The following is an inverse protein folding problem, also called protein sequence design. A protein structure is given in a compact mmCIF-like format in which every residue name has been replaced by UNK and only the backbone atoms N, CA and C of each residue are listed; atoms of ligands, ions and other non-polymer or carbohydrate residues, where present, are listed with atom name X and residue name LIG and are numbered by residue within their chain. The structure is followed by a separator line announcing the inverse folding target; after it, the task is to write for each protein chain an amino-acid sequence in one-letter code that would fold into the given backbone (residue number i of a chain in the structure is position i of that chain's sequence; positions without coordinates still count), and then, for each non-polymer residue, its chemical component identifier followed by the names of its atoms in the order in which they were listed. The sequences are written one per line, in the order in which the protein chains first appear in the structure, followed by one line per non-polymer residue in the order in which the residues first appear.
data_IF_540608849594
#
_entry.id   IF_540608849594
#
_cell.length_a   1.000
_cell.length_b   1.000
_cell.length_c   1.000
_cell.angle_alpha   90.00
_cell.angle_beta   90.00
_cell.angle_gamma   90.00
#
_symmetry.space_group_name_H-M   'P 1'
#
loop_
_entity.id
_entity.type
_entity.pdbx_description
1 polymer ?
#
# COMPACT_ATOMS: atom_id res chain seq x y z
N UNK A 1 -23.99 1.65 -22.57
CA UNK A 1 -23.75 1.93 -21.14
C UNK A 1 -22.74 0.54 -20.42
N UNK A 2 -21.61 1.01 -20.44
CA UNK A 2 -21.04 -0.43 -19.49
C UNK A 2 -21.83 -1.21 -18.31
N UNK A 3 -22.66 -1.78 -18.64
CA UNK A 3 -23.01 -2.56 -17.26
C UNK A 3 -21.32 -3.31 -16.47
N UNK A 4 -22.17 -2.87 -14.90
CA UNK A 4 -21.09 -3.29 -13.80
C UNK A 4 -19.29 -3.20 -14.17
N UNK A 5 -19.27 -1.63 -14.10
CA UNK A 5 -17.91 -1.36 -14.19
C UNK A 5 -17.25 -1.56 -13.10
N UNK A 6 -15.84 -2.17 -13.74
CA UNK A 6 -14.91 -2.75 -12.74
C UNK A 6 -13.75 -1.47 -12.77
N UNK A 7 -13.10 -0.68 -11.42
CA UNK A 7 -12.37 0.30 -11.32
C UNK A 7 -11.21 -0.42 -9.74
N UNK A 8 -10.35 -0.73 -10.43
CA UNK A 8 -9.30 -0.47 -9.32
C UNK A 8 -8.14 0.47 -8.68
N UNK A 9 -8.39 0.61 -7.10
CA UNK A 9 -7.90 1.29 -6.32
C UNK A 9 -6.21 0.90 -6.35
N UNK A 10 -4.75 1.26 -6.92
CA UNK A 10 -3.12 1.19 -7.00
C UNK A 10 -3.03 1.35 -5.83
N UNK A 11 -3.70 2.65 -4.84
CA UNK A 11 -2.60 3.13 -3.87
C UNK A 11 -3.30 3.52 -3.04
N UNK A 12 -2.74 3.35 -1.50
CA UNK A 12 -3.13 3.38 -0.56
C UNK A 12 -4.39 4.84 -0.15
N UNK A 13 -5.49 4.73 0.74
CA UNK A 13 -6.32 5.80 0.68
C UNK A 13 -7.48 5.55 0.67
N UNK A 14 -8.33 6.78 1.22
CA UNK A 14 -9.95 6.90 0.99
C UNK A 14 -10.18 7.57 0.21
N UNK A 15 -11.36 6.65 -0.47
CA UNK A 15 -12.04 6.86 -1.64
C UNK A 15 -13.39 7.25 -1.49
N UNK A 16 -14.13 8.47 -1.93
CA UNK A 16 -15.10 8.25 -2.02
C UNK A 16 -15.98 8.34 -3.38
N UNK A 17 -16.83 6.92 -2.92
CA UNK A 17 -18.11 6.78 -4.10
C UNK A 17 -18.83 7.38 -4.66
N UNK A 18 -19.26 7.88 -5.52
CA UNK A 18 -20.41 8.97 -6.33
C UNK A 18 -20.84 7.70 -7.95
N UNK A 19 -22.36 7.69 -7.50
CA UNK A 19 -23.20 7.26 -8.27
C UNK A 19 -24.20 7.77 -8.81
N UNK A 20 -23.81 8.43 -10.63
CA UNK A 20 -24.77 9.53 -11.09
C UNK A 20 -25.53 8.14 -12.21
N UNK A 21 -26.98 8.36 -11.71
CA UNK A 21 -27.91 7.93 -13.28
C UNK A 21 -29.17 8.87 -13.50
N UNK A 22 -28.96 8.57 -14.96
CA UNK A 22 -30.23 9.32 -15.86
C UNK A 22 -31.39 8.82 -15.14
N UNK A 23 -32.79 9.17 -15.16
CA UNK A 23 -33.60 9.18 -14.83
C UNK A 23 -34.66 9.88 -15.71
N UNK A 24 -35.91 9.46 -15.64
CA UNK A 24 -36.53 10.06 -16.80
C UNK A 24 -37.45 11.70 -15.94
N UNK A 25 -36.75 11.58 -15.15
CA UNK A 25 -36.93 13.36 -13.96
C UNK A 25 -35.65 14.16 -14.22
N UNK A 26 -34.48 13.61 -14.28
CA UNK A 26 -33.23 13.74 -14.81
C UNK A 26 -32.24 12.83 -13.53
N UNK A 27 -30.87 13.67 -13.86
CA UNK A 27 -29.60 12.75 -13.43
C UNK A 27 -30.14 12.95 -11.71
N UNK A 28 -30.15 11.08 -10.91
CA UNK A 28 -29.62 11.45 -9.91
C UNK A 28 -28.60 10.82 -9.20
N UNK A 29 -27.91 11.67 -7.98
CA UNK A 29 -26.69 11.61 -7.69
C UNK A 29 -26.64 10.99 -6.44
N UNK A 30 -25.60 9.89 -5.88
CA UNK A 30 -25.98 9.58 -4.61
C UNK A 30 -23.90 9.48 -3.89
N UNK A 31 -23.60 10.17 -3.01
CA UNK A 31 -22.30 9.90 -2.83
C UNK A 31 -22.02 9.56 -1.23
N UNK A 32 -21.48 8.67 -1.61
CA UNK A 32 -20.70 8.04 -0.07
C UNK A 32 -19.10 7.75 -0.20
N UNK A 33 -19.04 9.27 1.22
CA UNK A 33 -18.07 9.24 1.53
C UNK A 33 -17.13 8.15 2.28
N UNK A 34 -15.67 8.24 2.27
CA UNK A 34 -14.60 7.23 2.54
C UNK A 34 -15.12 5.64 2.56
N UNK A 35 -15.51 5.27 1.21
CA UNK A 35 -16.65 4.10 1.11
C UNK A 35 -15.64 2.96 0.84
N UNK A 36 -14.26 3.10 0.70
CA UNK A 36 -13.30 2.56 0.18
C UNK A 36 -12.19 2.54 0.68
N UNK A 37 -11.89 1.86 1.49
CA UNK A 37 -10.26 2.33 2.19
C UNK A 37 -9.41 1.23 1.98
N UNK A 38 -8.15 1.80 1.22
CA UNK A 38 -7.12 0.80 0.77
C UNK A 38 -6.02 1.14 1.47
N UNK A 39 -5.41 0.20 2.51
CA UNK A 39 -4.11 -0.13 3.18
C UNK A 39 -2.72 -0.58 2.44
N UNK A 40 -1.99 0.65 2.84
CA UNK A 40 0.01 0.25 1.71
C UNK A 40 -0.35 -1.60 2.73
N UNK A 41 0.18 -2.29 1.83
CA UNK A 41 0.89 -3.45 2.42
C UNK A 41 2.02 -3.70 2.90
N UNK A 42 1.72 -4.30 4.46
CA UNK A 42 3.40 -4.43 5.08
C UNK A 42 4.34 -5.03 4.46
N UNK A 43 5.39 -4.21 4.12
CA UNK A 43 6.37 -4.58 3.21
C UNK A 43 6.67 -3.89 1.99
N UNK A 44 5.67 -3.13 1.51
CA UNK A 44 5.84 -2.15 0.42
C UNK A 44 6.22 -0.52 1.20
N UNK A 45 7.09 -0.74 1.01
CA UNK A 45 7.91 1.08 1.71
C UNK A 45 7.97 1.84 0.07
N UNK A 46 7.71 1.78 -0.67
CA UNK A 46 7.42 2.67 -1.82
C UNK A 46 6.52 2.95 -1.96
N UNK A 47 5.17 2.01 -1.86
CA UNK A 47 4.14 2.40 -2.00
C UNK A 47 3.55 1.99 -3.97
N UNK A 48 4.14 1.42 -4.30
CA UNK A 48 3.92 0.62 -5.63
C UNK A 48 2.75 -0.82 -5.94
N UNK A 49 2.92 -1.31 -4.52
CA UNK A 49 1.55 -2.22 -4.06
C UNK A 49 2.07 -3.60 -5.03
N UNK A 50 3.51 -3.98 -4.54
CA UNK A 50 4.42 -5.05 -4.81
C UNK A 50 5.34 -4.90 -3.39
N UNK A 51 5.42 -5.89 -3.15
CA UNK A 51 7.01 -6.13 -2.00
C UNK A 51 8.32 -6.93 -2.72
N UNK A 52 9.09 -6.17 -2.99
CA UNK A 52 10.64 -6.45 -3.87
C UNK A 52 11.74 -5.74 -3.16
N UNK A 53 12.48 -6.38 -4.26
CA UNK A 53 14.32 -5.54 -4.24
C UNK A 53 13.91 -4.13 -3.73
N UNK A 54 13.16 -3.38 -4.41
CA UNK A 54 13.17 -2.13 -3.93
C UNK A 54 12.92 -1.47 -2.82
N UNK A 55 12.51 -1.96 -2.43
CA UNK A 55 11.73 -2.34 -0.55
C UNK A 55 13.13 -1.97 0.36
N UNK A 56 13.63 -3.37 0.28
CA UNK A 56 14.95 -3.99 0.96
C UNK A 56 16.17 -2.66 0.41
N UNK A 57 16.25 -2.03 -0.51
CA UNK A 57 16.46 -0.89 -0.97
C UNK A 57 16.43 0.78 -0.14
N UNK A 58 14.95 0.70 -0.20
CA UNK A 58 14.35 1.62 1.17
C UNK A 58 14.85 1.38 2.20
N UNK A 59 15.16 -0.07 2.93
CA UNK A 59 15.38 -0.22 4.11
C UNK A 59 16.65 0.47 4.44
N UNK A 60 17.77 0.04 3.28
CA UNK A 60 18.90 -0.08 3.25
C UNK A 60 19.20 1.63 3.45
N UNK A 61 18.55 2.29 1.99
CA UNK A 61 18.72 3.91 2.20
C UNK A 61 18.88 4.49 3.86
N UNK A 62 17.71 4.28 4.66
CA UNK A 62 17.44 4.26 6.01
C UNK A 62 18.56 3.86 6.96
N UNK A 63 19.31 3.01 6.33
CA UNK A 63 20.24 2.62 7.56
C UNK A 63 21.59 3.25 7.10
N UNK A 64 21.83 3.57 5.92
CA UNK A 64 22.58 4.59 5.00
C UNK A 64 22.56 5.78 5.52
N UNK A 65 21.23 6.51 6.22
CA UNK A 65 20.88 7.88 6.28
C UNK A 65 20.42 8.70 4.76
N UNK A 66 20.48 8.22 3.89
CA UNK A 66 19.69 8.74 2.52
C UNK A 66 18.62 8.78 3.00
N UNK A 67 17.90 8.54 3.60
CA UNK A 67 16.09 8.82 4.13
C UNK A 67 16.16 8.53 5.32
N UNK A 68 15.52 9.49 6.12
CA UNK A 68 14.77 9.16 7.95
C UNK A 68 14.81 8.62 7.94
N UNK A 69 14.94 7.20 8.83
CA UNK A 69 14.70 6.32 9.93
C UNK A 69 12.96 6.32 9.80
N UNK A 70 12.38 5.50 9.19
CA UNK A 70 10.77 4.92 10.06
C UNK A 70 10.42 3.65 10.34
N UNK A 71 10.34 4.01 11.97
CA UNK A 71 10.05 2.30 12.16
C UNK A 71 8.80 1.50 12.24
N UNK A 72 8.06 2.01 11.00
CA UNK A 72 7.31 1.27 10.38
C UNK A 72 8.07 0.18 9.62
N UNK A 73 9.58 0.33 9.31
CA UNK A 73 10.25 -0.64 8.30
C UNK A 73 10.92 -1.27 9.67
N UNK A 74 10.63 -1.41 10.77
CA UNK A 74 11.23 -2.08 11.97
C UNK A 74 10.45 -3.76 11.58
N UNK A 75 10.67 -4.21 10.54
CA UNK A 75 10.10 -5.66 10.24
C UNK A 75 10.49 -7.19 11.33
N UNK A 76 11.53 -6.41 11.85
CA UNK A 76 12.24 -7.76 13.05
C UNK A 76 12.15 -7.62 14.16
N UNK A 77 11.32 -6.45 14.81
CA UNK A 77 10.86 -6.04 15.63
C UNK A 77 12.04 -5.35 16.76
N UNK A 78 12.91 -5.30 16.57
CA UNK A 78 14.30 -4.82 17.60
C UNK A 78 14.15 -3.91 18.01
N UNK A 79 13.21 -2.81 17.59
CA UNK A 79 13.36 -1.04 17.91
C UNK A 79 13.88 -0.35 16.90
N UNK A 80 14.69 -0.72 16.51
CA UNK A 80 15.70 -0.29 15.24
C UNK A 80 15.27 -0.53 13.91
N UNK A 81 15.56 0.74 12.91
CA UNK A 81 15.77 0.11 11.29
C UNK A 81 17.53 0.16 11.24
N UNK A 82 17.79 -1.21 10.90
CA UNK A 82 18.89 -2.17 10.11
C UNK A 82 18.66 -3.05 9.31
N UNK A 83 19.83 -3.72 9.19
CA UNK A 83 20.10 -4.34 7.93
C UNK A 83 19.11 -5.61 8.39
N UNK A 84 18.98 -5.91 9.47
CA UNK A 84 18.14 -7.21 9.71
C UNK A 84 16.65 -6.90 9.41
N UNK A 85 16.37 -5.60 8.93
CA UNK A 85 14.77 -5.85 8.61
C UNK A 85 15.17 -5.80 7.04
N UNK A 86 15.78 -5.03 6.56
CA UNK A 86 16.05 -5.60 5.07
C UNK A 86 16.60 -7.28 4.24
N UNK A 87 16.65 -7.72 5.38
CA UNK A 87 17.08 -9.27 5.25
C UNK A 87 15.58 -9.80 5.37
N UNK A 88 14.76 -9.30 5.96
CA UNK A 88 13.69 -10.26 6.69
C UNK A 88 12.94 -9.91 5.36
N UNK A 89 13.06 -8.54 5.10
CA UNK A 89 12.00 -8.29 3.49
C UNK A 89 12.53 -9.35 2.51
N UNK A 90 13.93 -9.18 2.12
CA UNK A 90 14.47 -10.28 1.17
C UNK A 90 14.07 -11.74 1.43
N UNK A 91 14.21 -12.19 2.74
CA UNK A 91 13.41 -13.47 3.07
C UNK A 91 11.80 -13.68 2.56
N UNK A 92 11.05 -12.95 3.38
CA UNK A 92 9.39 -12.90 2.84
C UNK A 92 9.73 -13.10 0.73
N UNK A 93 10.03 -11.86 0.77
CA UNK A 93 10.12 -11.73 -1.31
C UNK A 93 10.98 -13.14 -1.49
N UNK A 94 11.56 -13.86 -1.25
CA UNK A 94 12.22 -15.06 -1.65
C UNK A 94 11.50 -16.43 -0.88
N UNK A 95 10.44 -16.32 -0.44
CA UNK A 95 9.55 -17.81 0.03
C UNK A 95 9.96 -18.10 0.94
N UNK A 96 10.93 -17.83 1.92
CA UNK A 96 11.83 -18.30 3.17
C UNK A 96 10.90 -18.20 3.90
N UNK A 97 9.95 -16.90 4.34
CA UNK A 97 9.08 -17.01 5.69
C UNK A 97 7.51 -16.62 4.99
N UNK A 98 6.59 -17.18 5.56
CA UNK A 98 5.40 -16.31 5.21
C UNK A 98 4.80 -15.00 5.39
N UNK A 99 5.01 -14.36 6.12
CA UNK A 99 4.88 -13.44 6.78
C UNK A 99 5.77 -12.15 7.01
N UNK A 100 5.78 -10.80 7.12
CA UNK A 100 6.73 -10.29 8.13
C UNK A 100 6.01 -9.44 9.14
#
# INVERSE_FOLDING_TARGET
TSQSPVHIYRRPGNYTVNLTASTTEGPASLSRPAYIAVTAQKGDLNGDGTIDISDVAKVAYMVVGKEPADLAADFNGNGRVDIGDAAKIAYFFVGKIDAL
#
